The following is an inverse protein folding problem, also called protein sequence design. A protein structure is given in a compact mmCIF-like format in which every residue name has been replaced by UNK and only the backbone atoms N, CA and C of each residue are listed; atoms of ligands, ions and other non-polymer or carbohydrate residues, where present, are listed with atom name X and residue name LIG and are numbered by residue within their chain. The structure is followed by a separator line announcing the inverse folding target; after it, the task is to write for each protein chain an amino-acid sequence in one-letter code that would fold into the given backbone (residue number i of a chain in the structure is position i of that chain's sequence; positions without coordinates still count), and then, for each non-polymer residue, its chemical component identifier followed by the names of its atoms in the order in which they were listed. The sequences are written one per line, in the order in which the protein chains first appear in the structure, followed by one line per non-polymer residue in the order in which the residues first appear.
data_IF_683488684800
#
_entry.id   IF_683488684800
#
_cell.length_a   1.000
_cell.length_b   1.000
_cell.length_c   1.000
_cell.angle_alpha   90.00
_cell.angle_beta   90.00
_cell.angle_gamma   90.00
#
_symmetry.space_group_name_H-M   'P 1'
#
loop_
_entity.id
_entity.type
_entity.pdbx_description
1 polymer ?
#
# COMPACT_ATOMS: atom_id res chain seq x y z
N UNK A 1 56.72 14.00 -52.20
CA UNK A 1 55.71 13.10 -52.63
C UNK A 1 54.75 13.34 -51.26
N UNK A 2 53.25 13.93 -51.29
CA UNK A 2 53.07 13.72 -49.96
C UNK A 2 52.16 12.86 -49.74
N UNK A 3 52.15 11.78 -48.95
CA UNK A 3 51.09 11.05 -48.27
C UNK A 3 49.75 11.45 -47.33
N UNK A 4 48.73 11.61 -47.98
CA UNK A 4 47.29 12.08 -47.58
C UNK A 4 47.00 10.92 -46.74
N UNK A 5 46.93 10.74 -45.52
CA UNK A 5 46.08 9.82 -44.98
C UNK A 5 44.75 10.34 -44.80
N UNK A 6 43.76 9.58 -45.51
CA UNK A 6 42.33 9.41 -45.30
C UNK A 6 41.79 8.65 -44.18
N UNK A 7 41.07 9.60 -42.63
CA UNK A 7 40.52 9.49 -41.57
C UNK A 7 39.35 8.96 -42.15
N UNK A 8 38.68 7.37 -41.92
CA UNK A 8 37.68 7.38 -42.39
C UNK A 8 36.69 7.26 -40.95
N UNK A 9 35.46 8.00 -40.82
CA UNK A 9 34.70 7.86 -39.57
C UNK A 9 34.07 6.33 -38.96
N UNK A 10 34.49 6.14 -37.97
CA UNK A 10 33.39 4.75 -37.70
C UNK A 10 32.09 5.44 -37.02
N UNK A 11 31.32 4.88 -38.06
CA UNK A 11 29.76 4.97 -37.73
C UNK A 11 29.09 3.96 -36.57
N UNK A 12 29.33 3.94 -35.48
CA UNK A 12 28.64 3.18 -34.67
C UNK A 12 27.20 3.34 -34.55
N UNK A 13 26.76 1.89 -35.24
CA UNK A 13 25.17 2.21 -35.58
C UNK A 13 25.31 1.31 -33.87
N UNK A 14 24.06 2.41 -33.03
CA UNK A 14 23.93 1.41 -31.74
C UNK A 14 22.46 1.04 -31.81
N UNK A 15 22.55 0.08 -31.61
CA UNK A 15 21.04 -1.13 -32.25
C UNK A 15 20.28 -0.84 -30.84
N UNK A 16 19.51 -0.04 -30.84
CA UNK A 16 18.44 -0.16 -29.48
C UNK A 16 17.61 -1.29 -29.48
N UNK A 17 17.78 -2.46 -28.77
CA UNK A 17 16.44 -3.50 -28.33
C UNK A 17 15.97 -3.00 -27.63
N UNK A 18 14.51 -2.73 -28.02
CA UNK A 18 13.33 -2.40 -27.32
C UNK A 18 12.99 -4.05 -26.74
N UNK A 19 13.46 -3.84 -25.21
CA UNK A 19 12.38 -4.86 -24.46
C UNK A 19 11.27 -5.10 -25.30
N UNK A 20 10.51 -6.32 -25.03
CA UNK A 20 9.04 -6.06 -25.04
C UNK A 20 8.68 -5.82 -23.98
N UNK A 21 7.56 -4.77 -23.76
CA UNK A 21 6.88 -4.37 -22.72
C UNK A 21 5.81 -6.08 -21.47
N UNK A 22 6.77 -6.75 -20.94
CA UNK A 22 5.95 -7.74 -20.57
C UNK A 22 4.39 -6.93 -19.96
N UNK A 23 3.31 -7.64 -20.53
CA UNK A 23 2.05 -7.53 -19.70
C UNK A 23 2.21 -7.76 -18.11
N UNK A 24 1.60 -6.85 -17.41
CA UNK A 24 2.16 -6.67 -16.12
C UNK A 24 0.71 -7.88 -15.69
N UNK A 25 1.24 -9.23 -15.03
CA UNK A 25 0.56 -10.17 -14.43
C UNK A 25 0.12 -9.66 -13.13
N UNK A 26 -1.61 -9.86 -12.99
CA UNK A 26 -1.82 -9.50 -12.24
C UNK A 26 -3.35 -10.08 -11.37
N UNK A 27 -2.88 -10.79 -10.05
CA UNK A 27 -3.84 -12.00 -9.69
C UNK A 27 -5.07 -10.62 -8.62
N UNK A 28 -6.20 -11.13 -9.00
CA UNK A 28 -7.41 -10.57 -8.42
C UNK A 28 -8.02 -11.77 -7.31
N UNK A 29 -7.83 -11.36 -5.81
CA UNK A 29 -8.32 -12.36 -4.87
C UNK A 29 -9.77 -11.47 -4.42
N UNK A 30 -10.73 -11.58 -4.41
CA UNK A 30 -12.43 -10.91 -4.31
C UNK A 30 -13.35 -12.03 -3.84
N UNK A 31 -14.03 -11.45 -2.87
CA UNK A 31 -15.27 -11.93 -2.33
C UNK A 31 -16.22 -11.17 -1.47
N UNK A 32 -17.18 -11.13 -1.31
CA UNK A 32 -18.22 -11.06 -0.10
C UNK A 32 -19.22 -11.86 0.34
N UNK A 33 -19.91 -11.62 1.37
CA UNK A 33 -20.32 -12.44 2.53
C UNK A 33 -20.68 -11.88 3.89
N UNK A 34 -21.97 -12.35 4.37
CA UNK A 34 -22.70 -12.13 5.58
C UNK A 34 -21.65 -12.45 6.53
N UNK A 35 -20.53 -13.18 6.53
CA UNK A 35 -19.10 -13.41 7.60
C UNK A 35 -18.05 -13.68 7.22
N UNK A 36 -17.03 -13.56 8.12
CA UNK A 36 -15.43 -13.89 7.92
C UNK A 36 -15.27 -15.13 7.24
N UNK A 37 -16.12 -16.02 7.93
CA UNK A 37 -16.22 -17.52 6.63
C UNK A 37 -16.47 -17.75 5.44
N UNK A 38 -17.60 -17.08 4.67
CA UNK A 38 -17.70 -16.69 4.01
C UNK A 38 -16.66 -16.33 2.29
N UNK A 39 -15.85 -15.43 3.50
CA UNK A 39 -14.40 -14.71 2.66
C UNK A 39 -13.04 -14.97 2.39
N UNK A 40 -12.94 -16.06 4.21
CA UNK A 40 -11.93 -16.59 4.26
C UNK A 40 -11.18 -17.21 3.37
N UNK A 41 -11.96 -17.99 2.45
CA UNK A 41 -11.06 -18.33 1.44
C UNK A 41 -9.86 -17.53 0.30
N UNK A 42 -10.53 -16.73 -0.08
CA UNK A 42 -10.61 -15.29 -0.57
C UNK A 42 -9.06 -14.84 0.12
N UNK A 43 -8.93 -14.32 0.99
CA UNK A 43 -7.91 -13.76 2.12
C UNK A 43 -7.17 -15.25 2.33
N UNK A 44 -7.13 -16.32 2.34
CA UNK A 44 -6.31 -17.22 2.78
C UNK A 44 -5.15 -17.27 1.40
N UNK A 45 -6.54 -17.70 0.04
CA UNK A 45 -5.56 -17.53 -0.96
C UNK A 45 -4.40 -16.48 -1.08
N UNK A 46 -5.02 -15.02 -0.92
CA UNK A 46 -3.96 -14.32 -1.19
C UNK A 46 -2.94 -13.97 -0.08
N UNK A 47 -2.97 -14.21 1.41
CA UNK A 47 -1.80 -14.58 2.26
C UNK A 47 -1.02 -15.73 1.90
N UNK A 48 -1.56 -16.60 1.25
CA UNK A 48 -0.67 -17.64 0.72
C UNK A 48 0.37 -17.70 -0.65
N UNK A 49 -0.31 -16.76 -1.42
CA UNK A 49 0.24 -15.97 -2.79
C UNK A 49 1.37 -14.85 -2.21
N UNK A 50 1.13 -13.88 -1.08
CA UNK A 50 2.30 -13.35 -0.89
C UNK A 50 3.05 -13.61 0.11
N UNK A 51 3.27 -15.07 1.02
CA UNK A 51 4.04 -15.73 1.82
C UNK A 51 3.79 -15.79 3.13
N UNK A 52 5.10 -15.52 4.06
CA UNK A 52 5.33 -16.69 5.40
C UNK A 52 4.84 -14.43 6.04
N UNK A 53 4.37 -14.54 7.19
CA UNK A 53 3.80 -13.24 7.59
C UNK A 53 5.19 -12.80 8.68
N UNK A 54 5.57 -11.92 8.31
CA UNK A 54 7.08 -11.18 8.87
C UNK A 54 6.99 -10.53 10.07
N UNK A 55 5.65 -10.18 10.43
CA UNK A 55 5.19 -9.39 11.93
C UNK A 55 5.65 -8.04 11.66
N UNK A 56 6.69 -8.02 12.74
CA UNK A 56 6.97 -6.26 13.25
C UNK A 56 8.72 -6.41 12.91
N UNK A 57 8.83 -4.74 12.68
CA UNK A 57 10.43 -4.81 12.64
C UNK A 57 11.15 -5.69 11.37
N UNK A 58 12.39 -5.59 10.95
CA UNK A 58 13.57 -6.17 10.38
C UNK A 58 13.19 -5.71 8.56
N UNK A 59 14.10 -6.41 7.83
CA UNK A 59 13.42 -6.36 6.30
C UNK A 59 13.76 -7.43 5.93
N UNK A 60 13.03 -7.85 4.93
CA UNK A 60 12.91 -9.45 4.73
C UNK A 60 12.93 -9.12 2.96
N UNK A 61 13.57 -10.25 2.00
CA UNK A 61 13.57 -10.61 0.82
C UNK A 61 12.19 -11.06 0.37
N UNK A 62 11.09 -11.50 1.11
CA UNK A 62 9.78 -11.74 0.75
C UNK A 62 8.93 -12.15 1.97
N UNK A 63 7.77 -12.47 1.88
CA UNK A 63 6.71 -12.47 2.61
C UNK A 63 5.91 -11.58 2.58
N UNK A 64 4.82 -11.33 3.65
CA UNK A 64 3.87 -10.04 3.51
C UNK A 64 3.75 -9.48 5.17
N UNK A 65 3.67 -8.66 5.24
CA UNK A 65 3.10 -7.83 7.04
C UNK A 65 1.78 -8.01 6.80
N UNK A 66 0.85 -7.72 7.96
CA UNK A 66 -0.41 -8.04 8.09
C UNK A 66 -0.33 -6.38 9.28
N UNK A 67 -1.60 -5.82 9.27
CA UNK A 67 -1.95 -5.04 10.39
C UNK A 67 -3.75 -4.81 10.31
N UNK A 68 -3.74 -5.89 11.87
CA UNK A 68 -5.47 -6.22 12.22
C UNK A 68 -5.84 -5.82 13.16
N UNK A 69 -5.63 -4.05 13.82
CA UNK A 69 -5.65 -2.92 14.48
C UNK A 69 -5.45 -3.26 15.36
N UNK A 70 -6.21 -4.46 16.39
CA UNK A 70 -6.47 -5.08 17.65
C UNK A 70 -5.08 -4.36 18.98
N UNK A 71 -3.90 -4.88 18.19
CA UNK A 71 -2.09 -4.18 18.76
C UNK A 71 -2.38 -2.65 18.85
N UNK A 72 -3.20 -2.19 18.35
CA UNK A 72 -3.08 -0.60 18.67
C UNK A 72 -3.53 -0.36 20.61
N UNK A 73 -2.99 0.39 21.40
CA UNK A 73 -2.81 0.66 22.33
C UNK A 73 -4.01 2.08 22.33
N UNK A 74 -4.76 1.96 23.58
CA UNK A 74 -5.86 2.51 24.14
C UNK A 74 -5.53 4.11 23.84
N UNK A 75 -4.32 4.61 24.21
CA UNK A 75 -4.19 6.20 24.11
C UNK A 75 -3.59 6.24 22.55
N UNK A 76 -4.22 5.55 21.16
CA UNK A 76 -3.92 5.65 19.83
C UNK A 76 -5.59 5.02 19.46
N UNK A 77 -6.50 4.87 20.25
CA UNK A 77 -7.55 4.12 19.24
C UNK A 77 -8.72 5.49 20.03
N UNK A 78 -10.04 5.15 19.57
CA UNK A 78 -10.59 5.84 19.61
C UNK A 78 -11.33 6.44 21.23
N UNK A 79 -11.54 7.48 22.12
CA UNK A 79 -11.58 8.63 20.79
C UNK A 79 -10.16 9.38 20.33
N UNK A 80 -8.85 8.80 20.45
CA UNK A 80 -7.83 9.28 20.15
C UNK A 80 -7.71 8.90 18.91
N UNK A 81 -6.59 9.92 18.33
CA UNK A 81 -6.43 9.93 16.74
C UNK A 81 -4.83 8.93 16.63
N UNK A 82 -4.91 8.04 15.41
CA UNK A 82 -3.91 7.40 15.48
C UNK A 82 -2.67 8.20 14.38
N UNK A 83 -2.07 7.76 15.04
CA UNK A 83 -0.89 8.70 13.70
C UNK A 83 -0.49 8.29 12.70
N UNK A 84 -0.37 9.25 11.57
CA UNK A 84 -0.37 8.15 10.36
C UNK A 84 0.64 7.18 9.75
N UNK A 85 1.90 7.53 10.58
CA UNK A 85 3.51 7.00 10.34
C UNK A 85 3.52 5.87 11.46
N UNK A 86 2.40 5.24 12.65
CA UNK A 86 2.12 4.74 13.78
C UNK A 86 3.29 3.23 12.75
N UNK A 87 2.88 2.80 11.91
CA UNK A 87 2.61 1.53 11.39
C UNK A 87 3.91 1.36 10.71
N UNK A 88 5.04 3.16 10.71
CA UNK A 88 6.31 2.74 10.55
C UNK A 88 7.39 2.97 11.56
N UNK A 89 6.87 3.80 12.33
CA UNK A 89 7.51 4.16 13.89
C UNK A 89 7.67 3.42 14.62
N UNK A 90 6.26 2.60 15.61
CA UNK A 90 6.00 2.86 16.34
C UNK A 90 5.73 0.75 16.63
N UNK A 91 5.37 0.35 15.86
CA UNK A 91 5.12 -0.79 15.15
C UNK A 91 5.66 -1.43 13.51
N UNK A 92 7.14 -1.23 13.27
CA UNK A 92 7.57 -1.53 11.94
C UNK A 92 7.30 -1.89 11.18
N UNK A 93 6.39 -1.88 10.56
CA UNK A 93 5.59 -3.02 9.66
C UNK A 93 5.84 -2.04 7.86
N UNK A 94 6.46 -0.95 7.68
CA UNK A 94 6.57 -0.14 6.39
C UNK A 94 4.98 0.41 5.84
N UNK A 95 4.18 0.84 6.47
CA UNK A 95 3.30 1.34 6.46
C UNK A 95 2.77 2.94 6.79
N UNK A 96 2.71 3.99 6.02
CA UNK A 96 2.21 5.22 6.43
C UNK A 96 1.11 5.53 5.99
N UNK A 97 0.04 5.81 7.04
CA UNK A 97 -1.50 6.35 5.81
C UNK A 97 -1.17 7.95 5.83
N UNK A 98 -1.81 8.55 4.78
CA UNK A 98 -1.94 9.55 4.24
C UNK A 98 -3.52 9.81 4.09
N UNK A 99 -4.22 10.64 4.36
CA UNK A 99 -5.85 11.28 4.25
C UNK A 99 -5.92 12.83 3.75
N UNK A 100 -6.47 13.25 2.64
CA UNK A 100 -7.30 14.46 3.03
C UNK A 100 -8.14 14.83 3.78
N UNK A 101 -8.62 13.96 4.79
CA UNK A 101 -9.49 14.33 6.14
C UNK A 101 -8.36 14.95 7.19
N UNK A 102 -8.89 14.95 8.44
CA UNK A 102 -8.09 15.87 9.61
C UNK A 102 -7.35 14.73 10.26
N UNK A 103 -7.31 13.56 10.13
CA UNK A 103 -7.20 12.26 10.96
C UNK A 103 -7.44 10.95 10.93
N UNK A 104 -6.57 9.74 11.25
CA UNK A 104 -7.17 8.27 11.55
C UNK A 104 -7.63 8.28 12.98
N UNK A 105 -8.17 7.41 12.78
CA UNK A 105 -8.65 6.69 14.05
C UNK A 105 -8.64 5.30 13.90
N UNK A 106 -8.63 4.19 15.03
CA UNK A 106 -9.11 3.08 15.37
C UNK A 106 -9.97 2.94 16.22
N UNK A 107 -11.01 1.92 15.96
CA UNK A 107 -12.12 2.07 17.02
C UNK A 107 -11.31 1.43 18.27
N UNK A 108 -12.75 1.59 19.82
CA UNK A 108 -12.44 1.13 20.74
C UNK A 108 -12.11 0.00 20.75
N UNK A 109 -11.87 -0.38 21.75
CA UNK A 109 -12.30 -2.63 22.45
C UNK A 109 -13.73 -2.19 23.23
N UNK A 110 -14.46 -3.54 23.02
CA UNK A 110 -15.44 -3.75 23.68
C UNK A 110 -15.41 -3.44 25.43
N UNK A 111 -16.25 -2.95 25.92
CA UNK A 111 -16.40 -3.11 27.53
C UNK A 111 -15.16 -1.72 27.81
N UNK A 112 -14.69 -0.74 27.31
CA UNK A 112 -14.25 0.63 27.27
C UNK A 112 -15.18 1.49 27.44
N UNK A 113 -14.71 2.63 28.22
CA UNK A 113 -16.18 3.70 28.16
C UNK A 113 -16.27 4.44 26.85
N UNK A 114 -15.71 4.46 25.91
CA UNK A 114 -16.12 4.63 24.27
C UNK A 114 -16.55 3.91 23.90
N UNK A 115 -17.70 3.44 22.76
CA UNK A 115 -18.67 2.78 22.45
C UNK A 115 -17.38 1.91 21.05
N UNK A 116 -17.66 0.93 21.22
CA UNK A 116 -17.15 0.03 19.95
C UNK A 116 -17.33 0.75 18.53
N UNK A 117 -16.48 0.11 17.65
CA UNK A 117 -16.76 0.35 16.11
C UNK A 117 -17.21 1.69 15.98
N UNK A 118 -16.55 2.93 16.25
CA UNK A 118 -16.78 3.81 16.10
C UNK A 118 -18.41 5.09 16.18
N UNK A 119 -19.22 3.67 17.70
CA UNK A 119 -20.60 4.34 17.90
C UNK A 119 -20.61 5.41 18.70
N UNK A 120 -19.16 5.98 19.00
CA UNK A 120 -18.92 7.54 19.13
C UNK A 120 -18.90 8.50 18.34
N UNK A 121 -19.10 8.11 16.83
CA UNK A 121 -19.40 9.01 15.40
C UNK A 121 -20.95 8.62 15.29
N UNK A 122 -21.48 7.24 15.43
CA UNK A 122 -23.18 7.11 14.65
C UNK A 122 -23.00 5.99 16.14
N UNK A 123 -24.22 6.09 17.08
CA UNK A 123 -24.75 5.01 17.55
C UNK A 123 -25.11 3.42 17.16
N UNK A 124 -25.45 3.41 15.58
CA UNK A 124 -25.97 2.23 14.69
C UNK A 124 -24.84 1.64 14.35
N UNK A 125 -23.51 2.30 13.81
CA UNK A 125 -22.17 1.19 13.79
C UNK A 125 -21.72 -0.25 14.05
N UNK A 126 -21.92 0.14 15.57
CA UNK A 126 -21.64 -1.34 16.41
C UNK A 126 -22.48 -2.26 16.07
N UNK A 127 -23.74 -2.27 15.52
CA UNK A 127 -24.53 -3.05 14.89
C UNK A 127 -24.50 -3.13 13.16
N UNK A 128 -24.05 -2.69 12.43
CA UNK A 128 -24.02 -2.33 10.83
C UNK A 128 -22.23 -3.10 10.76
N UNK A 129 -21.37 -2.67 11.51
CA UNK A 129 -20.02 -3.14 11.25
C UNK A 129 -20.24 -4.54 11.94
N UNK A 130 -19.22 -5.70 10.83
CA UNK A 130 -19.05 -6.51 11.46
C UNK A 130 -17.61 -6.42 11.52
N UNK A 131 -16.95 -7.33 12.26
CA UNK A 131 -15.26 -7.68 12.04
C UNK A 131 -14.57 -8.76 11.38
N UNK A 132 -13.84 -8.84 10.76
CA UNK A 132 -12.82 -10.27 10.44
C UNK A 132 -12.22 -10.95 11.09
N UNK A 133 -11.49 -9.81 11.69
CA UNK A 133 -10.37 -10.22 13.12
C UNK A 133 -11.03 -9.22 14.03
N UNK A 134 -11.15 -9.80 15.42
CA UNK A 134 -11.80 -9.12 16.79
C UNK A 134 -10.81 -8.19 16.59
N UNK A 135 -10.63 -7.30 17.32
CA UNK A 135 -11.67 -6.18 17.71
C UNK A 135 -12.14 -5.22 16.94
N UNK A 136 -10.93 -4.30 16.44
CA UNK A 136 -10.89 -3.10 15.81
C UNK A 136 -11.33 -2.70 14.25
N UNK A 137 -11.61 -2.35 13.90
CA UNK A 137 -11.90 -1.22 12.87
C UNK A 137 -10.91 -0.05 12.38
N UNK A 138 -10.33 0.60 11.38
CA UNK A 138 -9.55 1.87 11.28
C UNK A 138 -10.66 2.67 10.00
N UNK A 139 -10.48 3.64 10.10
CA UNK A 139 -11.05 4.39 9.51
C UNK A 139 -10.35 6.04 9.23
N UNK A 140 -10.59 7.02 8.15
CA UNK A 140 -9.91 8.70 8.09
C UNK A 140 -11.39 9.49 8.51
N UNK A 141 -10.86 10.04 9.43
CA UNK A 141 -11.73 10.89 10.23
C UNK A 141 -12.18 12.63 8.82
N UNK A 142 -13.41 13.08 8.55
CA UNK A 142 -13.88 13.68 7.67
C UNK A 142 -13.45 13.52 6.12
N UNK A 143 -12.71 12.42 5.79
CA UNK A 143 -12.80 11.64 4.96
C UNK A 143 -12.76 9.75 4.42
N UNK A 144 -13.28 9.93 3.18
CA UNK A 144 -13.63 8.42 2.97
C UNK A 144 -11.96 7.39 2.18
N UNK A 145 -10.97 8.51 2.05
CA UNK A 145 -10.11 8.41 1.35
C UNK A 145 -8.71 7.90 2.24
N UNK A 146 -7.95 7.27 2.27
CA UNK A 146 -7.24 6.89 2.50
C UNK A 146 -6.16 6.51 1.90
N UNK A 147 -4.64 6.92 1.61
CA UNK A 147 -3.22 6.50 0.76
C UNK A 147 -2.74 6.33 2.23
N UNK A 148 -2.05 4.82 1.41
CA UNK A 148 -1.53 3.77 2.25
C UNK A 148 -0.07 4.10 1.40
N UNK A 149 1.33 4.28 2.08
CA UNK A 149 2.19 4.47 1.08
C UNK A 149 3.38 3.99 2.22
N UNK A 150 4.46 2.85 0.94
CA UNK A 150 4.91 1.89 1.83
C UNK A 150 6.53 2.80 1.90
N UNK A 151 7.29 1.72 2.42
CA UNK A 151 8.83 2.35 3.06
C UNK A 151 9.43 1.03 3.98
N UNK A 152 10.72 0.76 3.85
CA UNK A 152 11.37 0.04 4.22
C UNK A 152 11.56 -0.02 5.81
N UNK A 153 10.21 -1.01 6.48
CA UNK A 153 9.97 -1.19 7.83
C UNK A 153 11.28 -0.68 8.84
N UNK A 154 10.48 0.48 9.59
CA UNK A 154 11.01 1.22 10.36
C UNK A 154 12.16 2.51 9.98
N UNK A 155 12.24 2.80 8.64
CA UNK A 155 13.20 3.70 8.12
C UNK A 155 11.95 4.29 7.26
N UNK A 156 13.11 5.74 6.58
CA UNK A 156 12.77 6.63 5.64
C UNK A 156 12.35 6.71 4.28
N UNK A 157 13.54 5.00 3.90
CA UNK A 157 13.96 5.05 2.76
C UNK A 157 12.30 4.25 2.26
N UNK A 158 11.82 5.08 0.44
CA UNK A 158 10.72 4.55 0.16
C UNK A 158 10.53 2.86 0.06
N UNK A 159 9.39 2.61 -0.31
CA UNK A 159 9.34 1.02 -0.21
C UNK A 159 8.50 0.90 -1.50
N UNK A 160 7.92 -0.85 -1.95
CA UNK A 160 7.20 -0.98 -2.70
C UNK A 160 6.63 -2.68 -2.16
N UNK A 161 5.93 -2.90 -2.34
CA UNK A 161 5.13 -4.11 -2.29
C UNK A 161 4.85 -4.73 -3.57
N UNK A 162 4.90 -6.33 -3.68
CA UNK A 162 4.04 -7.05 -4.65
C UNK A 162 2.79 -7.05 -4.16
N UNK A 163 1.97 -6.32 -3.56
CA UNK A 163 0.68 -6.65 -3.13
C UNK A 163 0.16 -6.07 -2.26
N UNK A 164 -1.55 -5.44 -2.36
CA UNK A 164 -1.93 -5.62 -1.38
C UNK A 164 -3.73 -5.64 -0.87
N UNK A 165 -3.86 -5.76 -0.25
CA UNK A 165 -5.58 -6.05 0.22
C UNK A 165 -5.98 -5.67 1.69
N UNK A 166 -7.29 -5.39 1.36
CA UNK A 166 -7.67 -4.77 2.70
C UNK A 166 -9.61 -5.77 2.72
N UNK A 167 -9.79 -5.39 4.28
CA UNK A 167 -11.15 -6.13 4.40
C UNK A 167 -11.88 -4.75 4.54
N UNK A 168 -13.72 -4.51 4.45
CA UNK A 168 -14.59 -4.36 4.58
C UNK A 168 -15.69 -4.33 4.70
N UNK A 169 -16.07 -4.03 6.44
CA UNK A 169 -17.34 -4.34 6.83
C UNK A 169 -18.34 -3.35 5.91
N UNK A 170 -19.59 -3.82 5.83
CA UNK A 170 -20.48 -3.10 5.29
C UNK A 170 -20.60 -2.53 4.01
N UNK A 171 -20.18 -3.12 2.71
CA UNK A 171 -19.89 -2.54 1.48
C UNK A 171 -21.45 -2.78 0.77
N UNK A 172 -22.51 -1.85 1.36
CA UNK A 172 -23.97 -2.19 0.77
C UNK A 172 -24.11 -1.59 -1.37
N UNK A 173 -23.09 -0.12 -1.43
CA UNK A 173 -23.38 -0.18 -2.84
C UNK A 173 -22.26 -0.57 -3.65
N UNK A 174 -23.00 -0.74 -5.23
CA UNK A 174 -22.03 -1.46 -6.01
C UNK A 174 -21.40 0.08 -6.15
N UNK A 175 -20.02 -0.18 -6.33
CA UNK A 175 -19.19 0.77 -7.12
C UNK A 175 -18.03 2.26 -6.17
N UNK A 176 -18.82 2.18 -5.65
CA UNK A 176 -18.05 3.72 -4.89
C UNK A 176 -16.83 3.07 -3.90
N UNK A 177 -16.82 1.90 -3.56
CA UNK A 177 -15.83 1.21 -2.48
C UNK A 177 -14.51 0.74 -3.67
N UNK A 178 -13.69 1.31 -3.47
CA UNK A 178 -12.33 0.96 -4.44
C UNK A 178 -10.77 0.97 -3.70
N UNK A 179 -10.19 0.27 -4.69
CA UNK A 179 -8.84 -0.05 -4.78
C UNK A 179 -8.01 0.90 -5.64
N UNK A 180 -7.06 1.56 -5.79
CA UNK A 180 -6.18 2.00 -6.64
C UNK A 180 -4.87 2.07 -6.23
N UNK A 181 -3.80 1.45 -7.56
CA UNK A 181 -2.20 0.92 -7.19
C UNK A 181 -1.83 1.95 -7.70
N UNK A 182 -0.50 2.59 -7.34
CA UNK A 182 0.46 3.58 -8.11
C UNK A 182 2.05 2.78 -7.83
N UNK A 183 2.63 3.18 -9.21
CA UNK A 183 4.01 2.83 -8.86
C UNK A 183 4.73 4.07 -8.12
N UNK A 184 6.09 3.78 -8.00
CA UNK A 184 6.77 4.95 -7.50
C UNK A 184 6.76 6.24 -8.34
N UNK A 185 6.66 6.39 -9.46
CA UNK A 185 6.22 7.65 -10.18
C UNK A 185 5.15 8.24 -10.00
N UNK A 186 4.52 7.40 -9.12
CA UNK A 186 2.78 7.93 -9.29
C UNK A 186 1.97 7.72 -10.66
N UNK A 187 2.13 6.96 -11.35
CA UNK A 187 1.63 6.18 -12.48
C UNK A 187 0.53 5.61 -11.95
N UNK A 188 -0.62 5.00 -12.28
CA UNK A 188 -1.71 4.30 -12.02
C UNK A 188 -1.57 2.64 -13.05
N UNK A 189 -1.56 1.82 -11.85
CA UNK A 189 -1.22 0.36 -11.96
C UNK A 189 -2.58 -0.64 -12.24
N UNK A 190 -3.26 0.43 -11.82
CA UNK A 190 -4.47 -0.50 -12.09
C UNK A 190 -5.61 -0.02 -10.81
N UNK A 191 -7.53 -0.17 -10.80
CA UNK A 191 -8.09 0.69 -9.78
C UNK A 191 -9.09 -1.03 -9.71
N UNK A 192 -9.68 -1.58 -8.91
CA UNK A 192 -10.56 -2.65 -8.47
C UNK A 192 -11.52 -2.41 -7.62
N UNK A 193 -12.76 -2.92 -7.79
CA UNK A 193 -14.37 -2.53 -7.25
C UNK A 193 -13.99 -3.08 -6.35
N UNK A 194 -14.42 -2.87 -4.69
CA UNK A 194 -14.84 -4.01 -4.15
C UNK A 194 -16.19 -4.74 -4.24
N UNK A 195 -16.10 -5.89 -4.26
CA UNK A 195 -17.61 -6.64 -4.13
C UNK A 195 -18.33 -6.09 -2.74
N UNK A 196 -19.31 -5.77 -3.30
CA UNK A 196 -20.94 -5.44 -2.52
C UNK A 196 -21.25 -6.47 -1.75
N UNK A 197 -22.07 -6.83 -1.00
CA UNK A 197 -23.37 -7.48 -0.34
C UNK A 197 -24.10 -6.52 0.78
N UNK A 198 -25.51 -6.06 -0.11
CA UNK A 198 -26.53 -5.33 0.53
C UNK A 198 -27.00 -6.02 1.92
N UNK A 199 -27.16 -5.30 2.91
CA UNK A 199 -27.33 -5.77 4.23
C UNK A 199 -26.82 -5.64 5.62
N UNK A 200 -26.82 -5.57 6.26
CA UNK A 200 -26.03 -5.31 7.79
C UNK A 200 -25.35 -6.46 7.85
N UNK A 201 -23.90 -5.61 8.43
CA UNK A 201 -23.08 -6.90 8.83
C UNK A 201 -22.20 -7.91 7.88
N UNK A 202 -22.17 -7.25 6.78
CA UNK A 202 -21.46 -8.03 5.43
C UNK A 202 -20.18 -8.05 5.74
N UNK A 203 -19.50 -8.30 5.13
CA UNK A 203 -18.39 -8.49 4.99
C UNK A 203 -17.49 -8.62 3.88
N UNK A 204 -16.55 -7.62 2.72
CA UNK A 204 -15.89 -7.95 1.62
C UNK A 204 -14.63 -7.99 1.89
N UNK A 205 -14.10 -8.86 1.05
CA UNK A 205 -12.09 -8.52 0.63
C UNK A 205 -12.24 -8.27 -0.78
N UNK A 206 -10.54 -7.39 -0.98
CA UNK A 206 -10.17 -6.86 -1.96
C UNK A 206 -8.76 -6.97 -1.91
N UNK A 207 -8.35 -7.98 -2.11
CA UNK A 207 -6.46 -8.18 -2.64
C UNK A 207 -5.91 -8.37 -4.36
N UNK A 208 -4.87 -7.97 -4.35
CA UNK A 208 -4.38 -7.41 -5.73
C UNK A 208 -3.32 -8.15 -5.53
N UNK A 209 -1.82 -8.75 -6.40
CA UNK A 209 -0.82 -9.27 -6.26
C UNK A 209 -0.19 -9.35 -7.34
N UNK A 210 1.27 -8.92 -7.76
CA UNK A 210 1.98 -8.42 -8.57
C UNK A 210 2.87 -9.85 -8.54
N UNK A 211 3.52 -10.07 -10.00
CA UNK A 211 4.97 -10.76 -10.02
C UNK A 211 5.72 -9.89 -8.95
N UNK A 212 5.88 -8.33 -9.02
CA UNK A 212 7.11 -7.67 -8.66
C UNK A 212 6.92 -6.68 -8.06
N UNK A 213 7.10 -6.70 -6.70
CA UNK A 213 7.27 -5.14 -5.67
C UNK A 213 7.39 -3.84 -6.42
N UNK A 214 6.63 -2.91 -6.94
CA UNK A 214 6.03 -2.20 -7.65
C UNK A 214 5.04 -1.12 -7.20
N UNK A 215 4.08 -1.60 -6.68
CA UNK A 215 3.25 -0.88 -5.61
C UNK A 215 3.58 -0.07 -4.52
N UNK A 216 3.96 1.42 -4.75
CA UNK A 216 4.73 1.96 -4.23
C UNK A 216 3.43 2.14 -3.07
N UNK A 217 2.51 3.05 -3.78
CA UNK A 217 1.05 4.16 -2.75
C UNK A 217 0.27 2.75 -3.43
N UNK A 218 -1.23 3.09 -2.21
CA UNK A 218 -2.47 2.64 -2.79
C UNK A 218 -3.27 3.21 -2.25
N UNK A 219 -4.22 3.68 -3.24
CA UNK A 219 -5.82 4.54 -2.08
C UNK A 219 -6.45 3.83 -2.53
N UNK A 220 -7.42 3.85 -1.32
CA UNK A 220 -8.56 3.36 -0.77
C UNK A 220 -9.47 4.74 -0.53
N UNK A 221 -10.59 3.80 -1.47
CA UNK A 221 -11.68 4.99 -1.04
C UNK A 221 -12.62 3.81 -0.60
N UNK A 222 -13.26 4.39 0.88
CA UNK A 222 -14.51 3.51 1.32
C UNK A 222 -15.68 4.36 1.12
N UNK A 223 -16.63 3.33 0.69
CA UNK A 223 -18.07 4.03 0.87
C UNK A 223 -18.02 5.19 0.15
N UNK A 224 -19.31 6.02 -0.01
CA UNK A 224 -19.71 7.14 -0.95
C UNK A 224 -19.23 8.75 0.34
N UNK A 225 -19.36 8.36 1.21
CA UNK A 225 -19.02 9.43 2.32
C UNK A 225 -17.70 8.81 3.84
N UNK A 226 -17.52 9.56 4.41
CA UNK A 226 -17.01 9.91 5.53
C UNK A 226 -17.89 9.38 6.50
N UNK A 227 -17.16 8.34 7.33
CA UNK A 227 -18.27 8.32 8.90
C UNK A 227 -18.55 9.56 9.47
N UNK A 228 -19.90 9.33 9.65
CA UNK A 228 -20.72 10.29 10.62
C UNK A 228 -21.82 10.12 10.83
N UNK A 229 -22.70 11.41 11.98
CA UNK A 229 -24.03 10.64 12.18
C UNK A 229 -25.02 10.72 11.27
N UNK A 230 -24.88 11.33 9.90
CA UNK A 230 -25.79 11.47 9.33
C UNK A 230 -26.16 9.91 8.55
N UNK A 231 -27.45 9.97 8.23
CA UNK A 231 -27.62 9.00 7.66
C UNK A 231 -28.25 8.89 5.65
N UNK A 232 -28.24 7.96 5.04
CA UNK A 232 -28.20 8.14 3.52
C UNK A 232 -27.09 7.85 2.66
N UNK A 233 -25.73 7.40 3.73
CA UNK A 233 -24.70 7.09 2.82
C UNK A 233 -24.29 6.04 3.11
N UNK A 234 -23.36 5.53 2.34
CA UNK A 234 -22.81 4.12 2.38
C UNK A 234 -21.67 3.98 3.05
N UNK A 235 -21.81 4.19 4.13
CA UNK A 235 -20.21 4.41 5.55
C UNK A 235 -19.53 2.95 4.96
N UNK A 236 -18.33 2.70 5.16
CA UNK A 236 -17.84 1.83 4.86
C UNK A 236 -16.38 2.08 6.03
N UNK A 237 -16.17 1.40 6.92
CA UNK A 237 -14.74 1.19 7.43
C UNK A 237 -13.74 0.14 6.93
N UNK A 238 -12.69 0.16 7.61
CA UNK A 238 -11.41 -1.31 7.09
C UNK A 238 -11.23 -1.46 8.74
N UNK A 239 -11.09 -2.89 7.87
CA UNK A 239 -10.47 -3.95 8.94
C UNK A 239 -9.30 -4.95 8.22
N UNK A 240 -8.59 -5.47 8.89
CA UNK A 240 -7.20 -5.91 8.16
C UNK A 240 -6.65 -5.74 7.11
N UNK A 241 -5.72 -5.36 6.91
CA UNK A 241 -4.44 -4.60 5.58
C UNK A 241 -3.46 -5.86 5.72
N UNK A 242 -3.68 -6.14 4.21
CA UNK A 242 -2.36 -7.54 3.98
C UNK A 242 -1.71 -6.97 3.02
N UNK A 243 -0.31 -7.04 3.12
CA UNK A 243 0.49 -6.52 1.89
C UNK A 243 2.13 -7.77 1.82
N UNK A 244 2.50 -7.24 0.87
CA UNK A 244 3.97 -7.64 0.82
C UNK A 244 4.87 -7.09 1.60
N UNK A 245 6.21 -7.95 1.40
CA UNK A 245 7.12 -7.02 2.24
C UNK A 245 7.80 -5.84 1.73
N UNK A 246 7.83 -5.06 2.23
CA UNK A 246 7.88 -3.50 1.31
C UNK A 246 9.51 -4.03 1.44
N UNK A 247 10.08 -3.97 -0.30
CA UNK A 247 10.81 -3.62 -0.75
C UNK A 247 11.89 -2.39 -1.18
N UNK A 248 12.94 -1.88 -0.89
CA UNK A 248 13.82 -1.06 -1.32
C UNK A 248 13.28 -0.66 -2.74
N UNK A 249 13.21 0.97 -2.82
CA UNK A 249 12.91 0.84 -4.51
C UNK A 249 14.46 0.96 -4.85
N UNK A 250 15.22 0.59 -6.26
CA UNK A 250 16.03 1.16 -6.34
C UNK A 250 16.39 2.16 -6.81
N UNK A 251 16.91 3.07 -6.71
CA UNK A 251 17.66 4.31 -6.68
C UNK A 251 17.95 4.02 -8.41
N UNK A 252 17.51 5.16 -9.37
CA UNK A 252 17.00 5.21 -10.74
C UNK A 252 18.51 5.21 -11.27
N UNK A 253 18.34 4.02 -11.96
CA UNK A 253 20.01 3.80 -13.10
C UNK A 253 20.72 5.36 -13.43
N UNK A 254 20.24 6.60 -13.75
CA UNK A 254 20.72 7.38 -14.00
C UNK A 254 21.42 7.95 -12.95
N UNK A 255 21.58 7.76 -11.54
CA UNK A 255 22.24 8.36 -10.48
C UNK A 255 23.53 7.44 -10.22
N UNK A 256 23.64 6.08 -10.89
CA UNK A 256 24.64 5.43 -10.44
C UNK A 256 25.45 5.85 -11.68
N UNK A 257 24.88 5.87 -13.22
CA UNK A 257 25.32 6.60 -14.35
C UNK A 257 26.20 7.71 -13.94
N UNK A 258 25.51 8.37 -13.39
CA UNK A 258 26.06 9.96 -13.23
C UNK A 258 27.06 9.98 -12.21
N UNK A 259 27.43 8.84 -11.29
CA UNK A 259 28.20 9.15 -10.37
C UNK A 259 29.59 8.04 -11.00
N UNK A 260 29.22 7.30 -11.63
CA UNK A 260 30.09 6.30 -12.68
C UNK A 260 30.93 7.61 -13.70
N UNK A 261 30.12 7.95 -14.33
CA UNK A 261 30.32 9.13 -15.30
C UNK A 261 31.70 10.26 -14.60
N UNK A 262 31.50 10.51 -13.30
CA UNK A 262 31.94 11.82 -12.58
C UNK A 262 33.24 11.05 -11.75
N UNK A 263 33.64 10.13 -11.93
CA UNK A 263 34.40 8.88 -11.55
C UNK A 263 35.40 8.80 -12.17
N UNK A 264 34.93 8.80 -14.01
CA UNK A 264 35.80 8.57 -14.82
C UNK A 264 36.25 10.08 -15.30
N UNK A 265 35.64 11.13 -15.28
CA UNK A 265 35.97 12.52 -15.31
C UNK A 265 37.20 12.96 -14.33
N UNK A 266 37.09 12.64 -12.87
CA UNK A 266 37.98 12.75 -12.53
C UNK A 266 39.34 11.94 -12.15
N UNK A 267 39.15 10.71 -12.61
CA UNK A 267 40.59 9.98 -12.78
C UNK A 267 41.19 10.40 -14.29
N UNK A 268 40.10 10.76 -14.94
CA UNK A 268 40.84 11.62 -16.47
C UNK A 268 41.44 12.71 -16.41
N UNK A 269 41.01 13.58 -15.08
CA UNK A 269 41.59 14.70 -15.19
C UNK A 269 42.92 14.51 -14.16
N UNK A 270 43.24 13.47 -13.35
CA UNK A 270 44.63 13.38 -12.66
C UNK A 270 45.06 12.41 -13.60
N UNK A 271 45.12 12.06 -14.87
CA UNK A 271 46.11 11.35 -15.62
C UNK A 271 46.81 12.56 -16.44
N UNK A 272 45.93 13.72 -16.72
CA UNK A 272 46.48 14.80 -17.50
C UNK A 272 47.55 16.11 -16.66
N UNK A 273 47.24 15.64 -15.46
CA UNK A 273 48.29 16.38 -14.32
C UNK A 273 49.23 15.84 -13.94
N UNK A 274 50.01 14.41 -14.34
CA UNK A 274 51.29 14.07 -13.89
C UNK A 274 52.15 13.92 -14.94
N UNK A 275 53.15 15.26 -14.57
CA UNK A 275 54.11 15.86 -15.91
C UNK A 275 55.20 13.83 -16.20
N UNK A 276 55.67 14.11 -17.22
CA UNK A 276 56.24 13.18 -17.89
C UNK A 276 57.28 13.14 -17.03
#
# INVERSE_FOLDING_TARGET
MLITRLLTPLLATGILLSAPLSALAIAVYSSSGPSAASIQGSVDGFRNDLGTNNGVGGSFASGRREINWDGVPANFSDPNNLPGNFFNSNSARGAVFETPGSAFRVSANSGVGTPERFGSINPSFPNSFSVFSSQKLFTAIDSNIVDVRFFVPGTNQPGAVRGFGSLFPDVDLAGPTTIEFFDFHNNSLGKQTVLNTPGVTSLSFLGVSLEQAIINRVRITAGNAALSALDGFDFVAMDDFIYGEPQAVPAPAAVLLLGSGLAVLVWARRKSLLPE
#
